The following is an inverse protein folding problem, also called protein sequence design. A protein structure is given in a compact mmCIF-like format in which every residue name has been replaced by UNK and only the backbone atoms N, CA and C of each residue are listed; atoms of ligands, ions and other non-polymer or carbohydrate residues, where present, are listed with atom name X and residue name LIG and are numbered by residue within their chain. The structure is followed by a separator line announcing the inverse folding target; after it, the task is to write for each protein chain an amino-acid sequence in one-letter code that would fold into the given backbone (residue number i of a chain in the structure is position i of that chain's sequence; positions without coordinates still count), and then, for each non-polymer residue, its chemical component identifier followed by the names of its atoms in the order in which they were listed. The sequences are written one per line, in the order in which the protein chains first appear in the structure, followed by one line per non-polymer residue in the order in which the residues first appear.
data_IF_207895913058
#
_entry.id   IF_207895913058
#
_cell.length_a   1.000
_cell.length_b   1.000
_cell.length_c   1.000
_cell.angle_alpha   90.00
_cell.angle_beta   90.00
_cell.angle_gamma   90.00
#
_symmetry.space_group_name_H-M   'P 1'
#
loop_
_entity.id
_entity.type
_entity.pdbx_description
1 polymer ?
#
# COMPACT_ATOMS: atom_id res chain seq x y z
N UNK A 1 -31.34 -5.39 -20.59
CA UNK A 1 -30.83 -5.52 -18.99
C UNK A 1 -30.63 -4.26 -19.25
N UNK A 2 -30.97 -4.14 -17.89
CA UNK A 2 -31.04 -2.83 -17.59
C UNK A 2 -29.74 -2.18 -16.72
N UNK A 3 -28.60 -1.26 -17.09
CA UNK A 3 -27.50 -1.23 -16.52
C UNK A 3 -27.22 -0.40 -15.19
N UNK A 4 -28.19 -0.01 -14.34
CA UNK A 4 -28.67 -0.26 -12.90
C UNK A 4 -28.48 -1.77 -12.31
N UNK A 5 -28.93 -2.68 -12.63
CA UNK A 5 -28.35 -3.98 -12.03
C UNK A 5 -27.38 -4.45 -12.56
N UNK A 6 -26.57 -4.17 -13.55
CA UNK A 6 -25.22 -4.25 -13.29
C UNK A 6 -24.15 -3.32 -12.82
N UNK A 7 -24.26 -2.19 -12.67
CA UNK A 7 -23.65 -1.38 -11.48
C UNK A 7 -24.10 -1.64 -9.98
N UNK A 8 -25.34 -2.21 -9.53
CA UNK A 8 -25.37 -3.11 -8.34
C UNK A 8 -24.51 -4.26 -7.96
N UNK A 9 -24.82 -5.14 -8.90
CA UNK A 9 -24.02 -6.58 -9.21
C UNK A 9 -22.45 -6.10 -8.71
N UNK A 10 -21.81 -5.34 -8.66
CA UNK A 10 -20.61 -4.89 -8.46
C UNK A 10 -20.34 -4.66 -6.80
N UNK A 11 -19.42 -5.22 -6.32
CA UNK A 11 -19.74 -5.07 -4.83
C UNK A 11 -18.76 -3.86 -4.12
N UNK A 12 -17.57 -3.56 -5.36
CA UNK A 12 -17.20 -1.76 -4.76
C UNK A 12 -17.69 -1.13 -4.46
N UNK A 13 -18.77 -1.15 -5.98
CA UNK A 13 -20.25 0.25 -5.74
C UNK A 13 -20.82 0.23 -4.31
N UNK A 14 -20.83 -0.60 -3.16
CA UNK A 14 -21.30 -0.56 -2.28
C UNK A 14 -20.51 -0.07 -0.98
N UNK A 15 -19.07 -0.12 -1.33
CA UNK A 15 -18.14 1.02 -0.60
C UNK A 15 -18.27 2.13 -0.77
N UNK A 16 -18.63 2.92 -2.11
CA UNK A 16 -19.10 4.23 -2.11
C UNK A 16 -19.93 4.53 -1.78
N UNK A 17 -21.65 3.80 -2.14
CA UNK A 17 -22.34 4.81 -1.05
C UNK A 17 -22.40 4.66 0.38
N UNK A 18 -21.71 3.19 1.04
CA UNK A 18 -21.17 3.52 2.49
C UNK A 18 -20.29 4.80 2.60
N UNK A 19 -19.47 5.07 2.23
CA UNK A 19 -18.36 6.52 2.31
C UNK A 19 -19.70 7.66 2.29
N UNK A 20 -20.14 7.83 0.99
CA UNK A 20 -21.25 8.73 1.13
C UNK A 20 -21.94 8.82 1.81
N UNK A 21 -22.88 7.56 2.47
CA UNK A 21 -23.59 7.99 3.10
C UNK A 21 -23.08 8.69 4.69
N UNK A 22 -22.36 7.43 4.89
CA UNK A 22 -21.36 7.98 6.35
C UNK A 22 -21.05 9.89 6.46
N UNK A 23 -20.74 9.92 5.51
CA UNK A 23 -20.21 11.99 5.00
C UNK A 23 -21.54 12.62 4.78
N UNK A 24 -22.60 12.06 4.57
CA UNK A 24 -23.66 13.23 4.44
C UNK A 24 -24.91 13.15 6.09
N UNK A 25 -24.46 11.75 6.39
CA UNK A 25 -24.81 11.64 8.10
C UNK A 25 -23.61 12.68 9.43
N UNK A 26 -22.66 12.51 8.76
CA UNK A 26 -21.63 13.38 9.73
C UNK A 26 -21.72 14.43 9.01
N UNK A 27 -21.99 15.29 8.37
CA UNK A 27 -22.19 16.67 8.29
C UNK A 27 -23.88 17.43 8.64
N UNK A 28 -24.80 16.24 8.60
CA UNK A 28 -26.12 16.43 8.91
C UNK A 28 -26.04 16.77 10.29
N UNK A 29 -25.58 16.25 11.18
CA UNK A 29 -25.09 15.92 12.45
C UNK A 29 -23.88 17.36 13.35
N UNK A 30 -23.62 17.63 11.98
CA UNK A 30 -22.32 18.57 12.51
C UNK A 30 -22.76 19.61 12.03
N UNK A 31 -23.99 20.05 11.69
CA UNK A 31 -24.55 21.47 11.03
C UNK A 31 -23.45 21.99 9.83
N UNK A 32 -23.51 20.79 8.94
CA UNK A 32 -22.35 21.57 8.29
C UNK A 32 -20.56 22.03 8.50
N UNK A 33 -20.26 22.49 9.73
CA UNK A 33 -19.12 22.92 10.46
C UNK A 33 -18.34 21.83 10.31
N UNK A 34 -17.52 21.50 9.53
CA UNK A 34 -16.18 20.97 9.25
C UNK A 34 -16.06 20.25 7.99
N UNK A 35 -17.48 20.29 7.20
CA UNK A 35 -17.56 19.44 6.21
C UNK A 35 -16.16 19.39 4.73
N UNK A 36 -15.25 20.57 5.15
CA UNK A 36 -14.18 20.85 4.11
C UNK A 36 -13.04 20.17 4.70
N UNK A 37 -13.21 20.77 6.07
CA UNK A 37 -12.04 20.00 7.09
C UNK A 37 -11.59 18.75 7.05
N UNK A 38 -13.05 18.22 7.32
CA UNK A 38 -13.26 16.71 7.22
C UNK A 38 -12.72 15.65 5.80
N UNK A 39 -13.61 16.50 4.73
CA UNK A 39 -13.16 15.35 3.19
C UNK A 39 -11.72 16.24 3.44
N UNK A 40 -11.24 17.44 3.40
CA UNK A 40 -9.69 17.47 3.29
C UNK A 40 -8.38 16.33 4.18
N UNK A 41 -9.52 15.95 5.12
CA UNK A 41 -8.20 15.13 6.20
C UNK A 41 -8.53 13.66 5.54
N UNK A 42 -9.46 13.11 5.28
CA UNK A 42 -9.66 11.93 4.48
C UNK A 42 -9.39 12.08 3.43
N UNK A 43 -9.36 13.09 2.18
CA UNK A 43 -8.13 13.14 1.13
C UNK A 43 -6.57 12.75 1.67
N UNK A 44 -6.34 12.91 2.78
CA UNK A 44 -5.00 13.40 3.05
C UNK A 44 -4.37 11.53 3.61
N UNK A 45 -5.10 11.07 4.55
CA UNK A 45 -5.29 9.31 4.62
C UNK A 45 -5.71 8.60 3.50
N UNK A 46 -6.76 9.07 2.75
CA UNK A 46 -6.29 8.24 1.60
C UNK A 46 -4.98 8.15 0.69
N UNK A 47 -4.60 9.30 0.49
CA UNK A 47 -3.31 9.45 -0.12
C UNK A 47 -2.36 8.30 0.30
N UNK A 48 -1.80 8.90 1.76
CA UNK A 48 -1.36 7.44 2.64
C UNK A 48 -1.37 6.53 1.69
N UNK A 49 -2.50 5.62 2.22
CA UNK A 49 -3.08 4.21 2.06
C UNK A 49 -2.62 4.20 0.45
N UNK A 50 -2.66 4.52 -0.26
CA UNK A 50 -3.07 4.76 -1.53
C UNK A 50 -1.32 4.38 -1.98
N UNK A 51 -0.36 5.42 -1.69
CA UNK A 51 0.71 5.25 -1.92
C UNK A 51 1.18 3.58 -1.13
N UNK A 52 1.18 3.47 0.10
CA UNK A 52 1.77 2.26 0.88
C UNK A 52 1.17 1.28 -0.04
N UNK A 53 -0.37 1.27 -0.59
CA UNK A 53 -0.82 0.07 -1.26
C UNK A 53 -0.17 -0.17 -2.72
N UNK A 54 0.14 0.76 -2.98
CA UNK A 54 0.43 0.71 -4.01
C UNK A 54 1.79 0.06 -4.18
N UNK A 55 2.61 0.52 -3.33
CA UNK A 55 3.84 -0.34 -2.83
C UNK A 55 3.94 -1.51 -2.72
N UNK A 56 3.02 -1.97 -1.64
CA UNK A 56 2.63 -3.49 -1.44
C UNK A 56 2.43 -4.27 -2.27
N UNK A 57 1.39 -3.87 -3.61
CA UNK A 57 1.02 -3.96 -4.42
C UNK A 57 1.78 -4.99 -5.63
N UNK A 58 3.37 -3.76 -5.56
CA UNK A 58 4.55 -4.42 -6.47
C UNK A 58 4.97 -5.06 -5.80
N UNK A 59 5.53 -5.49 -4.20
CA UNK A 59 6.06 -6.23 -3.24
C UNK A 59 4.98 -7.93 -3.45
N UNK A 60 3.51 -8.23 -3.72
CA UNK A 60 2.91 -9.10 -3.75
C UNK A 60 3.29 -9.44 -5.07
N UNK A 61 3.32 -8.34 -6.59
CA UNK A 61 3.41 -9.04 -7.77
C UNK A 61 4.38 -9.16 -8.15
N UNK A 62 5.80 -8.96 -7.32
CA UNK A 62 7.01 -9.59 -7.87
C UNK A 62 7.54 -10.46 -7.05
N UNK A 63 7.22 -10.54 -5.59
CA UNK A 63 7.63 -11.14 -4.78
C UNK A 63 6.74 -13.17 -4.68
N UNK A 64 7.60 -13.70 -4.07
CA UNK A 64 6.38 -14.86 -3.91
C UNK A 64 5.03 -14.51 -2.94
N UNK A 65 4.34 -13.43 -3.28
CA UNK A 65 3.04 -12.76 -2.78
C UNK A 65 3.54 -12.58 -1.16
N UNK A 66 4.57 -12.61 -0.57
CA UNK A 66 4.61 -11.59 1.00
C UNK A 66 4.40 -10.10 1.30
N UNK A 67 3.33 -10.67 2.37
CA UNK A 67 2.67 -9.15 2.79
C UNK A 67 3.77 -8.82 3.81
N UNK A 68 4.05 -7.02 3.79
CA UNK A 68 5.00 -6.67 4.91
C UNK A 68 3.77 -6.08 5.60
N UNK A 69 4.00 -6.50 7.12
CA UNK A 69 3.17 -5.80 7.96
C UNK A 69 4.07 -4.54 8.85
N UNK A 70 5.25 -4.55 8.48
CA UNK A 70 6.05 -3.79 9.38
C UNK A 70 6.12 -1.80 8.85
N UNK A 71 5.43 -1.73 7.57
CA UNK A 71 5.17 -0.33 7.04
C UNK A 71 4.87 0.29 7.94
N UNK A 72 3.88 0.76 8.56
CA UNK A 72 3.57 1.84 9.14
C UNK A 72 4.23 2.56 10.38
N UNK A 73 5.02 1.22 10.95
CA UNK A 73 6.09 1.18 11.86
C UNK A 73 7.36 1.68 11.28
N UNK A 74 7.32 1.24 10.27
CA UNK A 74 8.83 1.90 9.81
C UNK A 74 8.32 3.64 8.72
N UNK A 75 7.33 3.56 8.50
CA UNK A 75 7.27 5.04 8.20
C UNK A 75 7.03 6.08 9.62
N UNK A 76 6.80 5.71 10.35
CA UNK A 76 7.34 6.62 12.08
C UNK A 76 8.57 6.77 12.04
N UNK A 77 9.24 5.62 12.17
CA UNK A 77 10.98 5.43 12.56
C UNK A 77 11.21 6.85 11.10
N UNK A 78 11.03 6.47 10.24
CA UNK A 78 11.61 7.39 9.01
C UNK A 78 11.38 8.67 9.12
N UNK A 79 9.90 8.81 9.74
CA UNK A 79 9.77 10.05 9.77
C UNK A 79 10.29 11.25 10.64
N UNK A 80 10.03 10.02 11.92
CA UNK A 80 10.79 10.64 13.67
C UNK A 80 12.60 11.29 12.66
N UNK A 81 12.91 10.05 12.47
CA UNK A 81 14.40 9.97 12.08
C UNK A 81 14.85 11.64 11.32
N UNK A 82 14.14 11.36 10.49
CA UNK A 82 14.66 12.53 8.96
C UNK A 82 13.97 14.36 10.06
N UNK A 83 13.08 14.00 10.65
CA UNK A 83 12.67 15.39 11.01
C UNK A 83 14.03 15.63 12.09
N UNK A 84 14.23 14.28 13.10
CA UNK A 84 15.80 14.97 14.08
C UNK A 84 17.11 15.60 13.22
N UNK A 85 17.09 14.99 11.86
CA UNK A 85 17.65 15.36 10.90
C UNK A 85 17.61 16.52 10.63
N UNK A 86 16.81 16.81 9.87
CA UNK A 86 16.89 18.08 9.38
C UNK A 86 16.68 19.46 10.17
N UNK A 87 16.12 19.12 11.52
CA UNK A 87 16.37 20.23 13.05
C UNK A 87 16.02 21.83 12.52
N UNK A 88 14.57 21.77 11.57
CA UNK A 88 14.25 23.17 10.92
C UNK A 88 14.68 23.53 10.23
N UNK A 89 16.08 22.89 9.47
CA UNK A 89 16.92 23.84 8.69
C UNK A 89 16.52 23.40 7.14
N UNK A 90 16.43 24.46 6.32
CA UNK A 90 15.93 24.00 5.56
C UNK A 90 16.58 23.80 4.28
N UNK A 91 18.09 23.96 4.47
CA UNK A 91 19.12 23.21 4.16
C UNK A 91 19.58 21.75 3.96
N UNK A 92 18.71 21.14 4.61
CA UNK A 92 18.94 19.79 5.47
C UNK A 92 17.70 18.50 5.14
N UNK A 93 16.90 19.53 3.70
CA UNK A 93 15.99 18.65 3.61
C UNK A 93 15.94 17.45 2.86
N UNK A 94 16.77 17.99 1.47
CA UNK A 94 17.25 16.94 1.07
C UNK A 94 18.45 15.82 1.97
N UNK A 95 18.73 15.86 2.46
CA UNK A 95 19.07 14.90 3.91
C UNK A 95 18.60 14.19 4.89
N UNK A 96 17.63 14.69 5.02
CA UNK A 96 16.12 14.08 5.61
C UNK A 96 15.40 13.25 5.19
N UNK A 97 15.05 13.31 3.71
CA UNK A 97 14.63 12.88 2.80
C UNK A 97 15.69 11.84 2.25
N UNK A 98 17.15 12.01 2.27
CA UNK A 98 17.96 10.42 1.49
C UNK A 98 18.39 9.62 3.06
N UNK A 99 17.96 10.37 4.13
CA UNK A 99 17.80 9.43 5.12
C UNK A 99 16.50 8.67 5.87
N UNK A 100 15.33 9.16 5.24
CA UNK A 100 14.34 8.73 5.15
C UNK A 100 14.50 7.40 4.13
N UNK A 101 14.86 7.57 2.98
CA UNK A 101 14.96 6.11 2.07
C UNK A 101 15.68 5.61 2.36
N UNK A 102 16.99 5.79 3.00
CA UNK A 102 17.91 5.01 3.21
C UNK A 102 17.25 4.14 4.50
N UNK A 103 16.42 4.11 5.78
CA UNK A 103 15.67 3.50 6.73
C UNK A 103 15.44 2.74 5.99
N UNK A 104 14.01 3.38 5.21
CA UNK A 104 13.12 2.39 4.37
C UNK A 104 13.99 1.27 3.77
N UNK A 105 15.10 1.43 2.91
CA UNK A 105 15.87 0.64 2.40
C UNK A 105 16.44 -0.70 3.35
N UNK A 106 17.09 -0.17 4.57
CA UNK A 106 17.45 -0.97 5.65
C UNK A 106 16.72 -1.90 5.82
N UNK A 107 15.37 -1.65 6.43
CA UNK A 107 14.26 -2.28 7.03
C UNK A 107 13.81 -3.31 5.73
N UNK A 108 13.62 -3.06 4.90
CA UNK A 108 13.46 -4.09 3.69
C UNK A 108 14.17 -4.69 3.87
N UNK A 109 15.51 -4.65 3.68
CA UNK A 109 16.63 -5.62 3.02
C UNK A 109 17.07 -6.61 4.74
N UNK A 110 16.40 -6.12 5.85
CA UNK A 110 16.45 -6.59 6.77
C UNK A 110 15.12 -8.08 6.62
N UNK A 111 14.22 -7.31 6.73
CA UNK A 111 12.87 -8.13 6.44
C UNK A 111 13.09 -9.09 5.12
N UNK A 112 13.50 -8.77 3.76
CA UNK A 112 13.96 -9.84 2.89
C UNK A 112 15.16 -10.88 3.39
N UNK A 113 16.04 -10.12 4.48
CA UNK A 113 17.24 -11.17 4.93
C UNK A 113 16.51 -11.98 5.83
N UNK A 114 15.78 -12.06 6.49
CA UNK A 114 14.73 -12.61 8.30
C UNK A 114 14.36 -14.05 7.31
N UNK A 115 13.69 -13.91 6.35
CA UNK A 115 12.89 -14.48 5.10
C UNK A 115 13.55 -15.32 4.72
N UNK A 116 14.84 -15.28 4.21
CA UNK A 116 15.75 -15.79 3.26
C UNK A 116 16.56 -16.43 4.09
N UNK A 117 17.37 -15.82 5.48
CA UNK A 117 18.29 -16.83 5.93
C UNK A 117 17.90 -17.31 7.14
N UNK A 118 16.62 -17.18 8.02
CA UNK A 118 16.24 -17.70 9.06
C UNK A 118 15.25 -18.27 8.66
N UNK A 119 14.47 -18.27 7.34
CA UNK A 119 13.39 -19.81 6.95
C UNK A 119 11.95 -19.61 7.69
N UNK A 120 11.79 -18.05 8.31
CA UNK A 120 10.67 -17.78 9.27
C UNK A 120 9.51 -17.52 8.06
N UNK A 121 8.69 -17.78 8.23
CA UNK A 121 7.31 -17.31 7.90
C UNK A 121 6.98 -16.09 7.65
N UNK A 122 6.67 -15.22 6.32
CA UNK A 122 7.46 -13.49 6.11
C UNK A 122 6.13 -13.12 7.32
N UNK A 123 4.97 -13.70 7.24
CA UNK A 123 3.84 -13.07 8.42
C UNK A 123 4.47 -12.69 9.44
N UNK A 124 4.69 -13.80 10.16
CA UNK A 124 5.55 -13.78 11.40
C UNK A 124 6.73 -12.61 11.74
N UNK A 125 7.62 -12.85 10.64
CA UNK A 125 9.50 -12.10 11.03
C UNK A 125 9.14 -10.50 10.26
N UNK A 126 7.88 -10.31 9.69
CA UNK A 126 7.31 -8.82 9.12
C UNK A 126 6.54 -8.20 10.66
N UNK A 127 5.64 -9.01 11.17
CA UNK A 127 5.19 -8.55 12.45
C UNK A 127 5.84 -8.14 13.87
N UNK A 128 6.72 -9.32 13.93
CA UNK A 128 8.01 -8.93 14.78
C UNK A 128 8.94 -7.90 14.49
N UNK A 129 9.47 -7.50 13.42
CA UNK A 129 10.03 -6.61 12.79
C UNK A 129 8.99 -4.85 12.91
N UNK A 130 7.73 -5.03 13.15
CA UNK A 130 7.07 -3.83 13.42
C UNK A 130 7.26 -3.25 14.91
N UNK A 131 7.08 -4.49 15.70
CA UNK A 131 7.41 -3.93 17.20
C UNK A 131 8.58 -3.63 17.37
N UNK A 132 9.96 -4.47 16.98
CA UNK A 132 11.39 -3.76 16.81
C UNK A 132 11.07 -2.37 16.72
N UNK A 133 10.95 -2.22 14.81
CA UNK A 133 10.88 -0.81 14.64
C UNK A 133 10.05 0.17 15.53
N UNK A 134 8.67 -0.27 16.11
CA UNK A 134 7.63 0.46 16.89
C UNK A 134 8.72 0.93 17.87
N UNK A 135 8.98 0.24 18.22
CA UNK A 135 9.98 0.17 19.90
C UNK A 135 11.31 1.23 19.86
N UNK A 136 12.44 1.33 18.49
CA UNK A 136 12.57 2.05 18.08
C UNK A 136 12.46 3.32 18.05
N UNK A 137 11.54 3.51 17.36
CA UNK A 137 10.22 4.43 16.59
C UNK A 137 10.15 5.52 18.16
N UNK A 138 9.82 4.74 18.94
CA UNK A 138 9.38 5.24 20.53
C UNK A 138 9.92 5.20 21.09
N UNK A 139 11.17 5.00 21.34
CA UNK A 139 12.57 5.58 21.91
C UNK A 139 13.09 6.79 21.29
N UNK A 140 12.67 6.47 20.15
CA UNK A 140 13.67 7.96 19.45
C UNK A 140 12.70 9.45 19.63
N UNK A 141 11.72 9.22 19.57
CA UNK A 141 10.44 9.97 19.79
C UNK A 141 10.42 10.59 21.17
N UNK A 142 11.37 10.40 21.92
CA UNK A 142 11.31 10.52 23.24
C UNK A 142 12.21 12.28 23.02
N UNK A 143 11.39 13.25 23.36
CA UNK A 143 12.13 14.70 23.43
C UNK A 143 12.05 15.41 21.47
N UNK A 144 11.32 14.89 20.95
CA UNK A 144 10.86 15.63 19.97
C UNK A 144 10.25 16.66 19.52
N UNK A 145 10.90 17.83 20.12
CA UNK A 145 10.21 19.23 20.00
C UNK A 145 10.61 20.18 18.29
N UNK A 146 11.16 19.24 17.67
CA UNK A 146 11.53 19.55 16.55
C UNK A 146 10.28 19.75 15.31
N UNK A 147 9.98 21.31 15.22
CA UNK A 147 8.98 21.41 14.16
C UNK A 147 9.42 20.85 12.32
N UNK A 148 8.71 20.43 11.51
CA UNK A 148 9.37 20.17 10.14
C UNK A 148 10.46 21.71 9.60
N UNK A 149 10.96 21.53 8.94
CA UNK A 149 10.99 23.01 7.81
C UNK A 149 9.67 23.66 7.51
N UNK A 150 10.11 24.95 7.47
CA UNK A 150 8.78 25.37 7.13
C UNK A 150 8.35 25.40 5.52
N UNK A 151 8.94 25.55 4.42
CA UNK A 151 8.81 25.14 3.17
C UNK A 151 8.18 23.40 3.18
N UNK A 152 9.14 22.54 3.76
CA UNK A 152 8.07 21.44 3.49
C UNK A 152 7.10 21.56 4.71
N UNK A 153 6.67 21.97 5.59
CA UNK A 153 5.45 21.83 6.47
C UNK A 153 3.78 22.65 5.59
N UNK A 154 4.49 23.91 4.81
CA UNK A 154 3.33 24.23 3.86
C UNK A 154 3.63 23.38 2.59
N UNK A 155 4.26 22.80 2.15
CA UNK A 155 3.84 22.05 0.85
C UNK A 155 2.75 21.20 1.77
N UNK A 156 3.31 20.56 2.53
CA UNK A 156 2.53 18.94 2.99
C UNK A 156 1.12 19.22 4.07
N UNK A 157 0.83 20.66 3.79
CA UNK A 157 -0.72 21.21 4.56
C UNK A 157 -1.34 22.19 3.44
N UNK A 158 -0.41 22.49 2.91
CA UNK A 158 -0.55 23.12 1.26
C UNK A 158 -1.90 22.22 0.58
N UNK A 159 -2.94 22.99 0.09
CA UNK A 159 -3.68 22.51 -1.11
C UNK A 159 -3.63 23.15 -2.30
N UNK A 160 -4.06 22.56 -3.40
CA UNK A 160 -3.97 23.43 -4.48
C UNK A 160 -5.19 23.19 -5.31
N UNK A 161 -6.56 23.71 -5.48
CA UNK A 161 -7.37 23.73 -6.13
C UNK A 161 -8.60 23.17 -5.27
N UNK A 162 -8.00 22.68 -3.90
CA UNK A 162 -9.05 22.85 -2.83
C UNK A 162 -8.65 20.81 -2.45
N UNK A 163 -7.64 20.49 -3.57
CA UNK A 163 -7.26 18.97 -3.06
C UNK A 163 -5.92 19.13 -2.40
N UNK A 164 -5.65 18.19 -1.51
CA UNK A 164 -4.34 18.26 -0.64
C UNK A 164 -3.09 18.06 -1.68
N UNK A 165 -1.95 18.36 -1.50
CA UNK A 165 -0.92 18.02 -2.59
C UNK A 165 -0.49 16.83 -2.32
N UNK A 166 -0.37 16.13 -0.83
CA UNK A 166 0.32 15.07 -1.03
C UNK A 166 -1.14 14.03 -1.40
N UNK A 167 -1.92 13.86 -2.01
CA UNK A 167 -3.15 13.57 -2.99
C UNK A 167 -2.62 13.96 -4.20
N UNK A 168 -1.80 15.10 -4.71
CA UNK A 168 -1.78 15.45 -6.38
C UNK A 168 -0.70 14.24 -6.13
N UNK A 169 0.45 14.03 -5.47
CA UNK A 169 1.94 12.99 -4.97
C UNK A 169 1.53 11.74 -5.44
N UNK A 170 0.52 11.43 -4.63
CA UNK A 170 -0.55 10.11 -4.62
C UNK A 170 -0.92 9.74 -6.12
N UNK A 171 -1.53 10.57 -6.40
CA UNK A 171 -2.10 10.24 -8.30
C UNK A 171 -1.06 10.37 -9.20
N UNK A 172 0.23 11.21 -9.03
CA UNK A 172 1.32 11.09 -9.84
C UNK A 172 1.70 9.50 -9.85
N UNK A 173 2.57 9.18 -8.51
CA UNK A 173 3.05 8.24 -8.38
C UNK A 173 1.95 6.70 -8.59
N UNK A 174 0.61 6.95 -8.45
CA UNK A 174 0.02 5.85 -9.37
C UNK A 174 -0.09 5.70 -10.81
N UNK A 175 -0.10 6.85 -11.36
CA UNK A 175 0.00 7.14 -12.76
C UNK A 175 1.33 6.36 -13.16
N UNK A 176 2.68 6.74 -12.54
CA UNK A 176 4.25 6.27 -12.85
C UNK A 176 3.75 4.65 -12.83
N UNK A 177 3.20 4.33 -11.42
CA UNK A 177 2.92 2.97 -11.56
C UNK A 177 2.62 2.37 -12.29
N UNK A 178 1.28 2.65 -12.83
CA UNK A 178 0.63 2.07 -13.71
C UNK A 178 1.05 2.20 -15.41
N UNK A 179 1.63 3.30 -15.66
CA UNK A 179 2.66 3.13 -16.76
C UNK A 179 3.65 2.05 -16.86
N UNK A 180 4.49 1.99 -15.45
CA UNK A 180 5.47 1.01 -15.80
C UNK A 180 5.03 -0.54 -15.43
N UNK A 181 3.70 -0.77 -14.92
CA UNK A 181 2.80 -1.90 -15.11
C UNK A 181 2.94 -2.62 -16.75
N UNK A 182 2.20 -1.62 -16.79
CA UNK A 182 1.72 -1.22 -18.74
C UNK A 182 2.52 -1.78 -19.24
N UNK A 183 3.82 -1.11 -19.23
CA UNK A 183 5.34 -1.61 -19.90
C UNK A 183 5.50 -2.50 -19.73
N UNK A 184 5.83 -3.02 -18.47
CA UNK A 184 5.96 -4.76 -17.85
C UNK A 184 5.29 -5.57 -18.61
N UNK A 185 3.88 -5.56 -18.29
CA UNK A 185 3.21 -6.61 -19.51
C UNK A 185 3.04 -6.23 -20.74
N UNK A 186 3.72 -5.65 -21.43
CA UNK A 186 3.98 -5.44 -22.68
C UNK A 186 4.90 -5.60 -23.30
N UNK A 187 6.29 -6.00 -22.74
CA UNK A 187 7.43 -6.60 -22.58
C UNK A 187 7.18 -7.81 -21.72
N UNK A 188 7.23 -9.23 -22.62
CA UNK A 188 7.00 -10.24 -22.21
C UNK A 188 7.54 -11.04 -21.41
N UNK A 189 8.98 -10.35 -20.83
CA UNK A 189 9.49 -10.94 -19.69
C UNK A 189 9.24 -10.95 -17.86
N UNK A 190 8.39 -9.95 -17.60
CA UNK A 190 8.07 -9.38 -16.27
C UNK A 190 7.21 -10.36 -15.66
N UNK A 191 6.00 -10.71 -16.22
CA UNK A 191 5.04 -11.34 -15.66
C UNK A 191 5.30 -13.13 -16.08
N UNK A 192 6.52 -13.28 -17.07
CA UNK A 192 7.44 -14.56 -17.30
C UNK A 192 7.88 -15.24 -16.24
N UNK A 193 8.88 -13.82 -15.87
CA UNK A 193 9.59 -14.75 -14.43
C UNK A 193 8.84 -15.56 -13.36
N UNK A 194 7.46 -14.44 -12.98
CA UNK A 194 6.55 -14.67 -11.86
C UNK A 194 5.98 -15.95 -12.51
N UNK A 195 5.78 -16.29 -13.08
CA UNK A 195 4.92 -17.85 -14.05
C UNK A 195 5.89 -19.09 -13.94
N UNK A 196 7.21 -18.59 -14.40
CA UNK A 196 7.92 -19.55 -14.33
C UNK A 196 8.74 -19.90 -13.19
N UNK A 197 8.35 -19.19 -12.22
CA UNK A 197 9.16 -19.64 -10.54
C UNK A 197 7.77 -20.17 -10.08
N UNK A 198 6.60 -20.21 -9.86
CA UNK A 198 5.68 -20.53 -9.53
C UNK A 198 5.55 -22.20 -10.29
N UNK A 199 6.14 -22.71 -11.36
CA UNK A 199 6.34 -24.06 -12.21
C UNK A 199 6.91 -24.75 -11.37
N UNK A 200 8.06 -24.11 -11.11
CA UNK A 200 8.99 -24.49 -10.14
C UNK A 200 8.86 -25.05 -8.48
N UNK A 201 7.81 -24.17 -8.04
CA UNK A 201 7.84 -24.72 -6.78
C UNK A 201 6.60 -25.74 -6.60
N UNK A 202 6.23 -26.37 -7.84
CA UNK A 202 4.97 -27.55 -8.26
C UNK A 202 5.66 -28.39 -9.28
N UNK A 203 6.52 -29.10 -9.41
CA UNK A 203 7.34 -29.58 -10.34
C UNK A 203 6.09 -30.73 -10.46
N UNK A 204 5.00 -30.60 -11.93
CA UNK A 204 4.46 -32.04 -12.04
C UNK A 204 2.66 -31.55 -11.41
N UNK A 205 2.24 -29.83 -11.86
CA UNK A 205 0.82 -29.59 -11.20
C UNK A 205 0.39 -29.60 -12.52
N UNK A 206 -1.14 -29.92 -13.06
CA UNK A 206 -1.71 -29.98 -14.27
C UNK A 206 -2.00 -28.43 -14.89
N UNK A 207 -1.65 -27.76 -15.59
CA UNK A 207 -1.59 -26.61 -16.51
C UNK A 207 -2.97 -25.84 -16.44
N UNK A 208 -4.02 -26.25 -15.41
CA UNK A 208 -5.07 -25.66 -14.97
C UNK A 208 -4.75 -25.67 -13.56
N UNK A 209 -4.27 -26.28 -12.72
CA UNK A 209 -3.40 -25.40 -11.31
C UNK A 209 -2.13 -24.14 -11.51
N UNK A 210 -1.54 -24.21 -12.54
CA UNK A 210 -0.24 -23.06 -12.66
C UNK A 210 -1.17 -21.85 -12.83
N UNK A 211 -2.45 -21.95 -13.54
CA UNK A 211 -2.88 -20.79 -14.07
C UNK A 211 -4.08 -20.43 -12.69
N UNK A 212 -4.45 -21.26 -11.93
CA UNK A 212 -4.99 -20.29 -10.41
C UNK A 212 -3.80 -20.22 -9.73
N UNK A 213 -2.82 -20.39 -9.43
CA UNK A 213 -1.77 -19.71 -8.98
C UNK A 213 -1.08 -18.44 -9.70
N UNK A 214 -1.58 -18.11 -10.46
CA UNK A 214 -0.95 -16.57 -11.42
C UNK A 214 -1.72 -15.93 -10.80
N UNK A 215 -1.50 -14.62 -9.82
CA UNK A 215 -2.68 -13.66 -9.65
C UNK A 215 -2.02 -12.66 -10.96
N UNK A 216 -3.39 -12.36 -11.45
CA UNK A 216 -3.27 -11.24 -12.68
C UNK A 216 -3.21 -12.06 -14.07
N UNK A 217 -4.92 -12.77 -14.27
CA UNK A 217 -4.83 -12.29 -15.32
C UNK A 217 -5.52 -11.18 -14.83
N UNK A 218 -5.87 -10.06 -15.56
CA UNK A 218 -6.45 -8.80 -15.94
C UNK A 218 -6.68 -8.38 -14.04
N UNK A 219 -6.12 -7.05 -14.54
CA UNK A 219 -7.02 -6.05 -14.08
C UNK A 219 -6.92 -5.18 -14.79
N UNK A 220 -7.90 -4.41 -15.37
CA UNK A 220 -7.59 -2.83 -14.81
C UNK A 220 -8.82 -2.73 -13.84
N UNK A 221 -9.63 -3.09 -13.60
CA UNK A 221 -10.89 -3.00 -12.56
C UNK A 221 -11.60 -4.40 -12.20
N UNK A 222 -11.32 -4.87 -10.82
CA UNK A 222 -12.22 -6.63 -10.68
C UNK A 222 -13.49 -5.99 -10.62
N UNK A 223 -14.69 -6.58 -10.74
CA UNK A 223 -14.39 -8.41 -10.96
C UNK A 223 -14.94 -9.10 -12.03
N UNK A 224 -14.90 -10.00 -12.75
CA UNK A 224 -16.27 -10.82 -13.11
C UNK A 224 -16.10 -12.50 -12.69
N UNK A 225 -17.26 -12.72 -11.73
CA UNK A 225 -17.05 -14.46 -11.14
C UNK A 225 -16.51 -14.40 -10.01
N UNK A 226 -17.15 -13.89 -8.69
CA UNK A 226 -16.65 -14.95 -7.38
C UNK A 226 -17.99 -16.15 -7.29
N UNK A 227 -17.52 -16.94 -7.70
CA UNK A 227 -18.17 -18.35 -8.54
C UNK A 227 -17.67 -19.73 -8.05
N UNK A 228 -15.98 -19.72 -8.49
CA UNK A 228 -15.57 -20.68 -8.37
C UNK A 228 -14.41 -21.18 -7.75
N UNK A 229 -14.55 -20.35 -6.62
CA UNK A 229 -12.98 -20.70 -5.43
C UNK A 229 -13.93 -21.16 -4.02
N UNK A 230 -14.53 -22.85 -4.91
CA UNK A 230 -14.84 -23.85 -3.84
C UNK A 230 -14.28 -25.32 -4.72
N UNK A 231 -12.77 -26.00 -4.29
CA UNK A 231 -13.03 -27.40 -3.96
C UNK A 231 -13.40 -27.71 -2.77
N UNK A 232 -14.94 -27.71 -2.82
CA UNK A 232 -15.54 -29.29 -1.89
C UNK A 232 -14.60 -29.88 -1.93
N UNK A 233 -14.19 -30.70 -0.53
CA UNK A 233 -13.26 -31.53 -0.22
C UNK A 233 -14.39 -32.73 -0.48
N UNK A 234 -13.88 -33.85 -1.94
CA UNK A 234 -14.82 -35.09 -1.71
C UNK A 234 -13.54 -35.74 -2.62
N UNK A 235 -13.02 -36.12 -1.41
CA UNK A 235 -11.89 -37.43 -1.63
C UNK A 235 -11.71 -38.18 -0.53
N UNK A 236 -12.68 -38.13 0.16
CA UNK A 236 -12.72 -39.35 1.59
C UNK A 236 -14.63 -40.27 1.52
N UNK A 237 -14.09 -40.93 0.65
CA UNK A 237 -15.22 -42.06 0.17
C UNK A 237 -14.82 -42.83 -0.72
N UNK A 238 -13.97 -44.24 -0.72
CA UNK A 238 -13.50 -45.43 -0.92
C UNK A 238 -12.46 -45.71 -0.14
#
# INVERSE_FOLDING_TARGET
MNGLALLTSRPWIWSFIATVAVWIITILFTGGAGAHGLSHAAFTFASFSVIVGLGQMFVITLGPGNIDLSVPANMTLAATLALKLMDSQEGMILAGLAVALLIGLAVGICNYALIKLLRIPPIIATLSMSFLIQSTAIWSNRGLRVKPPESLAQFTTASTFGIPNVAIVALILSVIGWVLLKRASTGAGFLQSARTRSRRAWPGSPPSMARASSPICSAPFWPRSAASCLPVSRAARR
#
